data_IF_214364573497
#
_entry.id   IF_214364573497
#
_cell.length_a   1.000
_cell.length_b   1.000
_cell.length_c   1.000
_cell.angle_alpha   90.00
_cell.angle_beta   90.00
_cell.angle_gamma   90.00
#
_symmetry.space_group_name_H-M   'P 1'
#
loop_
_entity.id
_entity.type
_entity.pdbx_description
1 polymer ?
#
# COMPACT_ATOMS: atom_id res chain seq x y z
N UNK A 1 6.18 -4.47 -1.62
CA UNK A 1 6.22 -5.51 -1.69
C UNK A 1 6.07 -6.72 -2.79
N UNK A 2 6.04 -6.16 -3.77
CA UNK A 2 5.52 -6.93 -5.57
C UNK A 2 7.23 -7.26 -5.91
N UNK A 3 8.13 -6.15 -5.84
CA UNK A 3 9.40 -6.10 -6.26
C UNK A 3 10.14 -7.13 -5.75
N UNK A 4 9.93 -7.95 -4.87
CA UNK A 4 10.62 -8.79 -3.79
C UNK A 4 10.06 -10.21 -4.68
N UNK A 5 9.26 -10.42 -5.55
CA UNK A 5 8.55 -11.77 -5.41
C UNK A 5 9.12 -12.17 -6.82
N UNK A 6 9.86 -11.61 -7.49
CA UNK A 6 11.07 -11.97 -8.78
C UNK A 6 12.12 -13.25 -8.54
N UNK A 7 12.55 -12.70 -7.48
CA UNK A 7 13.73 -14.00 -6.89
C UNK A 7 13.80 -14.79 -5.84
N UNK A 8 12.38 -15.12 -5.74
CA UNK A 8 12.39 -15.60 -4.40
C UNK A 8 11.73 -16.78 -4.59
N UNK A 9 12.12 -17.97 -3.87
CA UNK A 9 10.91 -19.39 -4.65
C UNK A 9 9.98 -19.51 -3.54
N UNK A 10 8.75 -19.45 -4.27
CA UNK A 10 7.47 -19.03 -3.66
C UNK A 10 6.91 -20.22 -2.09
N UNK A 11 7.39 -21.21 -2.41
CA UNK A 11 7.44 -22.55 -1.10
C UNK A 11 8.14 -21.29 0.09
N UNK A 12 9.11 -20.66 0.16
CA UNK A 12 9.20 -20.18 1.15
C UNK A 12 8.49 -19.11 1.60
N UNK A 13 7.71 -18.25 0.86
CA UNK A 13 6.87 -17.20 1.19
C UNK A 13 5.42 -18.44 1.88
N UNK A 14 4.79 -19.32 0.77
CA UNK A 14 3.89 -19.65 1.45
C UNK A 14 4.29 -20.78 2.63
N UNK A 15 5.45 -21.29 2.74
CA UNK A 15 5.44 -21.78 4.33
C UNK A 15 6.10 -20.68 5.24
N UNK A 16 6.38 -19.40 5.24
CA UNK A 16 6.03 -18.14 6.07
C UNK A 16 4.79 -17.37 6.36
N UNK A 17 3.74 -17.22 4.86
CA UNK A 17 2.54 -17.59 5.46
C UNK A 17 1.11 -18.54 5.74
N UNK A 18 1.27 -19.80 5.35
CA UNK A 18 0.55 -20.47 5.39
C UNK A 18 1.09 -21.08 7.16
N UNK A 19 2.02 -21.53 7.08
CA UNK A 19 2.55 -22.45 8.58
C UNK A 19 2.63 -21.35 10.14
N UNK A 20 2.52 -19.79 9.74
CA UNK A 20 2.92 -19.17 10.72
C UNK A 20 2.09 -18.26 10.87
N UNK A 21 1.03 -18.69 12.14
CA UNK A 21 -0.72 -18.42 12.70
C UNK A 21 -0.32 -16.97 12.92
N UNK A 22 0.72 -16.42 13.36
CA UNK A 22 0.90 -14.51 13.58
C UNK A 22 0.25 -14.02 12.18
N UNK A 23 1.48 -14.81 10.76
CA UNK A 23 1.00 -14.26 9.48
C UNK A 23 -0.41 -14.49 9.17
N UNK A 24 -0.90 -14.94 9.43
CA UNK A 24 -2.10 -15.59 8.99
C UNK A 24 -3.00 -14.79 9.64
N UNK A 25 -3.71 -14.50 10.82
CA UNK A 25 -4.15 -13.52 11.68
C UNK A 25 -3.67 -11.90 11.07
N UNK A 26 -2.62 -11.44 10.99
CA UNK A 26 -2.03 -10.25 10.14
C UNK A 26 -2.74 -10.00 8.63
N UNK A 27 -2.55 -11.22 7.52
CA UNK A 27 -3.18 -11.02 6.26
C UNK A 27 -4.17 -11.48 6.42
N UNK A 28 -5.17 -12.08 7.47
CA UNK A 28 -6.30 -12.05 7.04
C UNK A 28 -7.03 -10.44 7.68
N UNK A 29 -6.74 -9.78 9.09
CA UNK A 29 -7.22 -8.90 9.31
C UNK A 29 -6.53 -7.46 7.96
N UNK A 30 -5.48 -7.49 7.36
CA UNK A 30 -5.32 -6.87 6.54
C UNK A 30 -6.19 -7.00 5.27
N UNK A 31 -6.53 -7.86 4.92
CA UNK A 31 -7.60 -8.16 3.91
C UNK A 31 -9.35 -7.89 4.65
N UNK A 32 -9.18 -7.79 5.40
CA UNK A 32 -11.02 -7.03 6.52
C UNK A 32 -10.75 -5.45 6.47
N UNK A 33 -9.43 -5.36 6.95
CA UNK A 33 -9.03 -3.82 7.11
C UNK A 33 -9.69 -3.18 5.65
N UNK A 34 -9.06 -3.61 3.94
CA UNK A 34 -9.09 -3.07 3.29
C UNK A 34 -10.46 -3.40 2.56
N UNK A 35 -11.17 -4.19 3.08
CA UNK A 35 -12.66 -4.78 2.47
C UNK A 35 -13.50 -3.78 3.59
N UNK A 36 -13.57 -3.19 4.99
CA UNK A 36 -14.12 -2.50 5.28
C UNK A 36 -14.09 -0.67 5.24
N UNK A 37 -12.83 -0.73 5.06
CA UNK A 37 -12.65 0.85 4.01
C UNK A 37 -13.19 1.15 2.90
N UNK A 38 -13.16 -0.17 1.87
CA UNK A 38 -13.40 0.04 0.54
C UNK A 38 -15.22 0.17 0.82
N UNK A 39 -15.68 -0.84 1.65
CA UNK A 39 -17.55 -0.71 2.26
C UNK A 39 -17.79 1.03 2.19
N UNK A 40 -17.01 1.80 3.19
CA UNK A 40 -17.14 3.09 3.65
C UNK A 40 -17.05 4.08 2.34
N UNK A 41 -16.23 4.21 1.46
CA UNK A 41 -16.00 4.20 0.14
C UNK A 41 -17.27 4.17 -0.87
N UNK A 42 -17.43 3.13 -0.95
CA UNK A 42 -18.62 2.83 -1.78
C UNK A 42 -20.43 3.17 -1.23
N UNK A 43 -20.26 3.17 -0.11
CA UNK A 43 -21.16 3.70 0.51
C UNK A 43 -21.51 5.26 1.14
N UNK A 44 -20.53 5.58 0.56
CA UNK A 44 -20.43 7.41 0.53
C UNK A 44 -20.68 7.70 2.01
N UNK A 45 -19.91 7.03 3.06
CA UNK A 45 -19.91 7.22 4.32
C UNK A 45 -18.22 7.99 4.53
N UNK A 46 -17.99 9.31 4.17
CA UNK A 46 -16.60 9.96 4.56
C UNK A 46 -16.59 10.46 5.72
N UNK A 47 -17.64 10.55 6.84
CA UNK A 47 -17.65 10.52 8.33
C UNK A 47 -17.34 9.20 8.66
N UNK A 48 -17.75 8.17 8.61
CA UNK A 48 -16.89 6.71 8.94
C UNK A 48 -16.00 6.20 8.82
N UNK A 49 -15.76 6.48 7.50
CA UNK A 49 -14.44 6.87 6.77
C UNK A 49 -13.57 7.61 7.23
N UNK A 50 -13.09 9.00 8.03
CA UNK A 50 -12.56 10.30 8.86
C UNK A 50 -12.31 9.55 9.91
N UNK A 51 -13.24 9.01 10.97
CA UNK A 51 -13.34 8.68 12.28
C UNK A 51 -12.59 7.25 11.86
N UNK A 52 -12.73 6.10 11.15
CA UNK A 52 -11.91 5.38 11.28
C UNK A 52 -10.31 5.57 11.05
N UNK A 53 -10.17 6.14 9.91
CA UNK A 53 -8.66 6.72 9.78
C UNK A 53 -7.75 7.09 10.28
N UNK A 54 -8.78 8.21 11.33
CA UNK A 54 -7.76 9.11 12.15
C UNK A 54 -7.62 8.10 13.51
N UNK A 55 -8.59 7.05 13.84
CA UNK A 55 -8.23 6.06 15.01
C UNK A 55 -7.01 5.34 14.42
N UNK A 56 -6.96 5.01 13.20
CA UNK A 56 -5.72 4.10 13.10
C UNK A 56 -4.03 5.24 12.94
N UNK A 57 -4.56 6.54 12.83
CA UNK A 57 -3.65 7.20 12.78
C UNK A 57 -3.34 7.91 13.56
N UNK A 58 -4.00 8.42 14.81
CA UNK A 58 -3.34 8.36 16.33
C UNK A 58 -3.28 6.86 17.10
N UNK A 59 -3.36 5.87 16.75
CA UNK A 59 -2.63 4.67 17.39
C UNK A 59 -1.38 4.59 17.05
N UNK A 60 -1.10 4.59 15.91
CA UNK A 60 0.28 4.69 14.96
C UNK A 60 1.10 5.99 15.42
N UNK A 61 0.43 6.99 15.03
CA UNK A 61 1.74 8.10 15.05
C UNK A 61 1.39 8.80 16.56
N UNK A 62 0.31 8.81 16.85
CA UNK A 62 -0.41 9.52 18.49
C UNK A 62 -0.89 10.76 17.98
N UNK A 63 -1.95 11.21 18.64
CA UNK A 63 -2.61 12.24 18.46
C UNK A 63 -1.84 13.10 18.19
N UNK A 64 -2.28 14.30 17.08
CA UNK A 64 -1.33 15.65 16.82
C UNK A 64 -1.43 16.35 18.32
N UNK A 65 -0.08 16.77 18.40
CA UNK A 65 0.93 17.88 19.63
C UNK A 65 1.03 16.81 20.39
N UNK A 66 1.23 15.27 19.92
CA UNK A 66 2.27 13.89 20.61
C UNK A 66 3.87 13.96 20.09
N UNK A 67 4.23 14.03 21.16
CA UNK A 67 5.84 13.82 21.09
C UNK A 67 6.19 13.08 19.68
N UNK A 68 5.38 12.15 19.31
CA UNK A 68 5.43 10.72 18.38
C UNK A 68 4.82 11.55 16.91
N UNK A 69 4.24 12.78 16.89
CA UNK A 69 3.61 13.38 15.81
C UNK A 69 4.68 14.35 15.24
N UNK A 70 5.95 14.59 16.24
CA UNK A 70 7.07 15.12 15.32
C UNK A 70 6.99 14.63 13.53
N UNK A 71 7.12 16.04 12.76
CA UNK A 71 6.97 15.48 11.37
C UNK A 71 8.41 15.25 11.22
N UNK A 72 8.82 14.23 10.48
CA UNK A 72 10.37 13.90 10.03
C UNK A 72 10.65 14.87 8.61
N UNK A 73 11.56 15.41 8.38
CA UNK A 73 12.01 16.34 7.04
C UNK A 73 11.35 15.25 5.82
N UNK A 74 10.52 15.90 4.76
CA UNK A 74 10.33 15.54 3.74
C UNK A 74 11.27 15.21 3.01
N UNK A 75 11.77 13.92 2.50
CA UNK A 75 13.30 13.77 1.52
C UNK A 75 13.15 13.95 0.20
N UNK A 76 11.85 14.01 -0.45
CA UNK A 76 12.05 14.10 -1.92
C UNK A 76 10.34 14.79 -2.02
N UNK A 77 10.77 15.51 -3.19
CA UNK A 77 9.35 16.04 -3.95
C UNK A 77 8.09 15.50 -4.82
N UNK A 78 7.31 15.62 -4.68
CA UNK A 78 6.07 14.92 -5.79
C UNK A 78 7.21 14.96 -7.04
N UNK A 79 7.12 16.14 -7.48
CA UNK A 79 7.52 16.74 -8.21
C UNK A 79 9.04 15.52 -9.00
N UNK A 80 9.83 14.69 -8.44
CA UNK A 80 10.12 13.90 -8.81
C UNK A 80 10.02 12.76 -8.80
N UNK A 81 8.92 12.29 -8.14
CA UNK A 81 8.58 10.87 -8.02
C UNK A 81 7.79 11.09 -9.77
N UNK A 82 7.22 12.46 -10.00
CA UNK A 82 6.41 12.07 -11.07
C UNK A 82 6.84 12.04 -11.83
N UNK A 83 8.17 12.61 -12.69
CA UNK A 83 9.06 12.63 -13.55
C UNK A 83 9.76 11.19 -13.97
N UNK A 84 9.54 10.51 -12.88
CA UNK A 84 9.78 8.66 -12.67
C UNK A 84 9.32 7.97 -12.67
N UNK A 85 8.06 8.01 -12.86
CA UNK A 85 6.47 7.42 -12.57
C UNK A 85 6.77 5.86 -13.62
N UNK A 86 6.63 4.38 -13.75
CA UNK A 86 6.19 3.44 -14.69
C UNK A 86 5.24 3.60 -14.82
N UNK A 87 4.76 3.75 -16.44
CA UNK A 87 3.72 4.37 -17.51
C UNK A 87 3.83 5.57 -18.08
N UNK A 88 2.96 5.93 -19.21
CA UNK A 88 3.06 7.19 -19.78
C UNK A 88 2.47 8.11 -18.87
N UNK A 89 3.48 9.02 -19.21
CA UNK A 89 2.86 10.09 -18.23
C UNK A 89 1.58 10.83 -18.53
N UNK A 90 0.57 10.76 -17.74
CA UNK A 90 -0.72 11.43 -18.23
C UNK A 90 -0.45 12.82 -18.70
N UNK A 91 -0.81 13.76 -19.54
CA UNK A 91 -1.21 14.64 -19.97
C UNK A 91 -1.51 16.06 -18.70
N UNK A 92 -1.32 15.69 -17.40
CA UNK A 92 -2.70 16.55 -15.91
C UNK A 92 -1.36 16.02 -15.21
N UNK A 93 -1.96 16.87 -14.05
CA UNK A 93 -1.67 16.44 -12.42
C UNK A 93 -2.31 15.34 -12.25
N UNK A 94 -1.87 14.18 -11.42
CA UNK A 94 -2.65 13.09 -11.03
C UNK A 94 -3.16 13.18 -10.62
N UNK A 95 -4.37 12.19 -10.78
CA UNK A 95 -5.95 12.48 -10.18
C UNK A 95 -5.74 12.09 -8.67
N UNK A 96 -6.27 12.75 -7.80
CA UNK A 96 -6.18 12.41 -6.66
C UNK A 96 -6.54 10.90 -6.29
N UNK A 97 -5.33 10.58 -5.42
CA UNK A 97 -5.54 9.03 -5.34
C UNK A 97 -6.02 8.38 -3.79
N UNK A 98 -6.90 7.72 -3.09
CA UNK A 98 -7.34 7.57 -2.11
C UNK A 98 -6.44 6.65 -1.43
N UNK A 99 -5.46 6.40 -1.59
CA UNK A 99 -3.99 5.47 -1.01
C UNK A 99 -4.38 4.38 -0.18
N UNK A 100 -5.83 3.39 -0.91
CA UNK A 100 -6.34 2.69 -0.04
C UNK A 100 -5.88 1.64 0.49
N UNK A 101 -4.48 1.28 0.45
CA UNK A 101 -3.20 0.36 0.31
C UNK A 101 -2.76 0.64 1.78
N UNK A 102 -2.42 1.83 1.48
CA UNK A 102 -1.59 2.89 2.82
C UNK A 102 -2.87 2.53 4.02
N UNK A 103 -4.10 3.47 3.59
CA UNK A 103 -5.05 3.37 4.79
C UNK A 103 -5.24 2.03 5.19
N UNK A 104 -5.17 0.90 4.64
CA UNK A 104 -5.51 -0.34 5.29
C UNK A 104 -4.66 -0.94 5.84
N UNK A 105 -3.19 -0.56 5.79
CA UNK A 105 -2.29 -1.00 6.53
C UNK A 105 -1.92 -0.51 7.72
N UNK A 106 -2.66 0.93 8.07
CA UNK A 106 -2.36 1.75 9.38
C UNK A 106 -3.75 1.64 10.10
N UNK A 107 -4.92 1.22 9.17
CA UNK A 107 -5.94 0.05 10.23
C UNK A 107 -5.72 -0.95 10.33
N UNK A 108 -5.25 -2.20 9.93
CA UNK A 108 -4.90 -3.15 10.21
C UNK A 108 -3.72 -3.16 11.52
N UNK A 109 -2.96 -2.42 11.33
CA UNK A 109 -2.40 -2.25 12.75
C UNK A 109 -3.01 -1.74 13.91
N UNK A 110 -3.68 -1.10 13.72
CA UNK A 110 -4.67 -0.22 14.60
C UNK A 110 -5.52 -1.61 14.82
N UNK A 111 -6.69 -2.11 14.37
CA UNK A 111 -7.38 -3.41 14.95
C UNK A 111 -6.64 -4.52 15.41
N UNK A 112 -4.72 -4.91 15.26
CA UNK A 112 -4.65 -5.20 15.69
C UNK A 112 -3.96 -4.85 17.01
N UNK A 113 -4.06 -3.61 17.28
CA UNK A 113 -3.01 -3.24 18.65
C UNK A 113 -1.63 -3.20 18.32
N UNK A 114 -0.90 -2.80 17.18
CA UNK A 114 0.48 -3.60 16.94
C UNK A 114 0.97 -1.83 16.36
N UNK A 115 2.31 -1.87 16.89
CA UNK A 115 2.84 -0.88 16.65
C UNK A 115 4.26 -0.95 15.91
N UNK A 116 4.29 -0.72 14.59
CA UNK A 116 5.46 -1.05 13.84
C UNK A 116 6.01 0.11 13.32
N UNK A 117 7.16 0.49 14.05
CA UNK A 117 7.63 1.64 13.72
C UNK A 117 8.86 1.29 12.82
N UNK A 118 8.76 1.72 11.55
CA UNK A 118 9.61 2.10 10.36
C UNK A 118 9.18 3.54 9.74
N UNK A 119 9.13 4.17 9.73
CA UNK A 119 9.14 5.72 8.59
C UNK A 119 8.22 5.39 7.58
N UNK A 120 6.36 4.68 7.86
CA UNK A 120 5.25 5.07 6.90
C UNK A 120 5.52 6.59 6.71
N UNK A 121 5.66 7.22 5.85
CA UNK A 121 5.42 8.26 5.40
C UNK A 121 3.82 9.15 5.78
N UNK A 122 4.04 9.83 6.90
CA UNK A 122 2.31 10.25 7.89
C UNK A 122 2.14 10.96 6.84
N UNK A 123 2.59 11.76 5.95
CA UNK A 123 1.79 13.06 5.14
C UNK A 123 0.19 12.64 4.03
N UNK A 124 0.35 11.19 4.18
CA UNK A 124 -0.81 10.75 3.07
C UNK A 124 -1.75 9.88 4.17
N UNK A 125 -1.62 10.00 4.68
CA UNK A 125 -1.97 9.26 6.39
C UNK A 125 -2.87 10.39 6.92
N UNK A 126 -2.80 11.39 7.02
CA UNK A 126 -3.40 12.78 7.90
C UNK A 126 -4.25 13.57 6.98
N UNK A 127 -4.36 13.22 5.63
CA UNK A 127 -5.02 14.62 4.74
C UNK A 127 -6.10 14.18 4.36
N UNK A 128 -7.29 15.01 4.85
CA UNK A 128 -8.77 14.70 4.99
C UNK A 128 -8.81 14.67 3.14
N UNK A 129 -8.09 15.32 2.06
CA UNK A 129 -7.69 15.06 0.95
C UNK A 129 -7.82 13.80 0.16
N UNK A 130 -7.09 12.51 0.63
CA UNK A 130 -7.16 11.35 0.34
C UNK A 130 -8.31 10.44 1.08
N UNK A 131 -9.22 10.96 2.11
CA UNK A 131 -10.17 10.34 2.35
C UNK A 131 -11.57 10.99 1.45
N UNK A 132 -11.39 12.13 1.30
CA UNK A 132 -12.33 12.83 0.43
C UNK A 132 -12.14 12.42 -1.19
N UNK A 133 -10.87 12.29 -1.10
CA UNK A 133 -10.59 11.20 -3.09
C UNK A 133 -11.18 9.92 -2.87
N UNK A 134 -10.93 9.22 -1.94
CA UNK A 134 -11.59 7.90 -1.64
C UNK A 134 -12.88 7.52 -1.96
N UNK A 135 -13.54 8.88 -1.61
CA UNK A 135 -15.40 8.86 -1.50
C UNK A 135 -15.86 9.25 -2.43
N UNK A 136 -15.24 10.13 -3.15
CA UNK A 136 -15.61 11.21 -4.37
C UNK A 136 -14.92 10.53 -5.71
N UNK A 137 -13.96 10.55 -5.63
CA UNK A 137 -12.96 10.22 -6.97
C UNK A 137 -13.31 8.65 -7.24
N UNK A 138 -13.83 8.66 -8.83
CA UNK A 138 -14.36 7.38 -9.53
C UNK A 138 -13.18 7.06 -10.17
N UNK A 139 -11.49 7.42 -10.65
CA UNK A 139 -10.66 6.92 -11.68
C UNK A 139 -10.49 5.75 -11.05
N UNK A 140 -10.22 5.85 -9.90
CA UNK A 140 -9.15 4.68 -9.43
C UNK A 140 -9.97 3.51 -8.65
N UNK A 141 -11.39 3.39 -9.04
CA UNK A 141 -12.62 2.39 -8.82
C UNK A 141 -12.61 1.25 -8.65
N UNK A 142 -12.17 0.94 -10.01
CA UNK A 142 -12.12 -0.23 -10.90
C UNK A 142 -10.65 -0.69 -9.85
N UNK A 143 -9.52 -0.01 -10.05
CA UNK A 143 -8.59 -0.65 -9.35
C UNK A 143 -8.69 -1.30 -7.65
N UNK A 144 -9.17 -0.57 -6.92
CA UNK A 144 -9.60 -0.39 -5.88
C UNK A 144 -10.17 -1.58 -5.56
N UNK A 145 -11.15 -1.40 -6.20
CA UNK A 145 -12.07 -3.56 -6.06
C UNK A 145 -11.32 -4.05 -6.76
N UNK A 146 -10.64 -4.29 -7.95
CA UNK A 146 -9.50 -5.53 -8.14
C UNK A 146 -8.52 -5.66 -6.86
N UNK A 147 -8.00 -4.68 -6.39
CA UNK A 147 -7.12 -4.87 -4.83
C UNK A 147 -8.12 -5.13 -4.10
N UNK A 148 -9.10 -4.77 -3.74
CA UNK A 148 -10.19 -5.63 -2.50
C UNK A 148 -9.86 -7.18 -2.69
N UNK A 149 -10.87 -7.89 -4.26
CA UNK A 149 -10.81 -8.86 -4.53
C UNK A 149 -9.69 -9.72 -4.16
N UNK A 150 -8.67 -9.15 -4.81
CA UNK A 150 -7.21 -9.83 -4.34
C UNK A 150 -6.28 -10.20 -3.30
N UNK A 151 -7.07 -9.02 -2.48
CA UNK A 151 -6.62 -9.06 -0.68
C UNK A 151 -7.11 -10.09 -0.35
N UNK A 152 -8.53 -10.01 -0.38
CA UNK A 152 -9.21 -11.54 -0.12
C UNK A 152 -9.28 -12.83 -0.60
N UNK A 153 -8.54 -12.88 -1.84
CA UNK A 153 -8.22 -14.05 -2.45
C UNK A 153 -6.92 -14.82 -1.97
N UNK A 154 -6.50 -13.89 -1.86
CA UNK A 154 -5.09 -13.89 -0.95
C UNK A 154 -4.99 -14.50 0.06
N UNK A 155 -5.56 -13.64 1.23
CA UNK A 155 -6.49 -14.49 2.30
C UNK A 155 -6.86 -15.44 2.72
N UNK A 156 -7.87 -15.73 1.66
CA UNK A 156 -8.60 -17.11 1.59
C UNK A 156 -7.81 -18.39 1.11
N UNK A 157 -6.65 -18.40 0.29
CA UNK A 157 -5.39 -19.24 -0.15
C UNK A 157 -4.86 -19.46 1.31
N UNK A 158 -4.86 -18.54 1.49
CA UNK A 158 -3.29 -18.87 3.00
C UNK A 158 -3.98 -19.51 4.01
N UNK A 159 -5.71 -19.14 4.18
CA UNK A 159 -6.18 -19.43 5.71
C UNK A 159 -6.40 -20.94 4.98
N UNK A 160 -6.99 -21.56 3.46
CA UNK A 160 -7.35 -22.83 3.53
C UNK A 160 -5.78 -23.42 3.64
N UNK A 161 -5.08 -22.88 3.77
CA UNK A 161 -3.32 -23.44 3.79
C UNK A 161 -3.07 -24.40 2.16
N UNK A 162 -3.56 -23.81 1.14
CA UNK A 162 -3.46 -24.18 0.05
C UNK A 162 -2.04 -24.04 -1.11
N UNK A 163 -0.96 -24.95 -0.91
CA UNK A 163 0.15 -24.45 -1.08
C UNK A 163 0.16 -24.47 -2.88
N UNK A 164 -1.09 -25.19 -3.45
CA UNK A 164 -1.08 -25.43 -4.65
C UNK A 164 -1.89 -24.14 -5.40
N UNK A 165 -2.80 -24.20 -5.11
CA UNK A 165 -3.39 -22.22 -5.16
C UNK A 165 -2.29 -21.17 -4.64
N UNK A 166 -1.73 -21.39 -3.72
CA UNK A 166 -0.41 -20.40 -3.25
C UNK A 166 0.50 -20.41 -4.36
N UNK A 167 0.75 -21.56 -4.49
CA UNK A 167 2.00 -21.46 -6.33
C UNK A 167 1.47 -20.85 -7.20
N UNK A 168 0.18 -21.29 -7.67
CA UNK A 168 -0.67 -20.14 -9.21
C UNK A 168 -0.38 -19.37 -8.78
N UNK A 169 -1.62 -18.72 -7.86
CA UNK A 169 -1.38 -17.18 -7.73
C UNK A 169 0.34 -16.20 -7.58
N UNK A 170 0.77 -17.09 -7.34
CA UNK A 170 2.31 -16.23 -7.11
C UNK A 170 2.54 -16.23 -8.41
N UNK A 171 2.86 -17.51 -9.00
CA UNK A 171 3.78 -17.35 -10.66
C UNK A 171 2.90 -16.48 -11.55
N UNK A 172 1.83 -16.61 -12.08
CA UNK A 172 0.61 -15.72 -12.08
C UNK A 172 0.91 -14.16 -12.12
N UNK A 173 0.62 -14.08 -10.63
CA UNK A 173 1.28 -12.83 -10.38
C UNK A 173 2.95 -12.10 -10.61
N UNK A 174 3.58 -13.20 -10.47
CA UNK A 174 4.94 -13.13 -10.89
C UNK A 174 5.27 -12.88 -12.89
N UNK A 175 4.59 -13.53 -13.36
CA UNK A 175 4.53 -13.21 -14.86
C UNK A 175 3.95 -12.24 -15.29
N UNK A 176 2.68 -11.98 -14.68
CA UNK A 176 2.29 -10.35 -15.14
C UNK A 176 2.93 -9.24 -15.17
N UNK A 177 4.00 -9.15 -14.08
CA UNK A 177 4.76 -8.09 -13.23
C UNK A 177 6.45 -7.95 -14.17
N UNK A 178 6.65 -9.27 -14.71
CA UNK A 178 7.72 -9.60 -15.43
C UNK A 178 8.19 -8.18 -16.31
N UNK A 179 7.35 -8.34 -17.14
CA UNK A 179 7.81 -6.86 -18.27
C UNK A 179 7.81 -5.61 -17.85
N UNK A 180 7.32 -5.35 -16.85
CA UNK A 180 7.17 -3.76 -15.98
C UNK A 180 8.31 -3.73 -15.64
N UNK A 181 8.63 -5.17 -14.44
CA UNK A 181 10.01 -4.90 -13.43
C UNK A 181 11.28 -4.66 -14.44
N UNK A 182 11.44 -4.70 -15.77
CA UNK A 182 12.97 -5.22 -16.29
C UNK A 182 12.63 -3.50 -17.07
N UNK A 183 11.16 -2.62 -17.26
CA UNK A 183 11.32 -1.36 -17.88
C UNK A 183 11.61 -0.49 -16.59
N UNK A 184 11.04 -0.81 -15.17
CA UNK A 184 11.08 -0.23 -14.02
C UNK A 184 12.43 -0.18 -13.24
N UNK A 185 13.59 -1.20 -13.89
CA UNK A 185 15.05 -1.71 -13.44
C UNK A 185 15.73 -0.36 -14.41
N UNK A 186 15.35 -0.01 -15.43
CA UNK A 186 16.25 0.91 -16.62
C UNK A 186 15.55 2.64 -16.02
N UNK A 187 14.47 2.89 -15.74
CA UNK A 187 13.90 4.20 -14.88
C UNK A 187 14.65 4.20 -13.46
N UNK A 188 14.60 3.46 -12.68
CA UNK A 188 15.14 3.24 -11.41
C UNK A 188 16.64 3.52 -11.34
N UNK A 189 17.23 2.77 -12.27
CA UNK A 189 18.66 3.76 -12.45
C UNK A 189 18.78 5.33 -12.52
N UNK A 190 18.23 5.57 -13.74
CA UNK A 190 17.87 7.19 -13.73
C UNK A 190 18.01 7.97 -12.96
N UNK A 191 17.20 7.52 -11.85
CA UNK A 191 16.30 7.95 -10.89
C UNK A 191 17.23 8.16 -10.06
N UNK A 192 18.43 7.36 -9.61
CA UNK A 192 19.23 7.30 -8.47
C UNK A 192 20.56 7.84 -9.19
N UNK A 193 20.95 7.84 -10.59
CA UNK A 193 21.27 8.91 -10.78
C UNK A 193 21.24 10.52 -11.34
N UNK A 194 20.17 10.57 -11.02
CA UNK A 194 19.60 12.09 -10.86
C UNK A 194 19.85 12.47 -9.70
N UNK A 195 19.86 12.19 -8.76
CA UNK A 195 19.39 11.89 -7.03
C UNK A 195 20.94 12.25 -7.07
N UNK A 196 21.82 11.31 -6.81
CA UNK A 196 22.86 11.49 -6.89
C UNK A 196 23.95 13.15 -7.59
N UNK A 197 23.11 13.18 -8.67
CA UNK A 197 23.72 14.16 -9.25
C UNK A 197 23.10 15.76 -8.68
N UNK A 198 22.25 15.82 -8.20
CA UNK A 198 21.20 16.70 -7.24
C UNK A 198 22.04 16.99 -5.88
N UNK A 199 22.07 16.01 -5.41
CA UNK A 199 22.33 15.94 -4.02
C UNK A 199 23.85 15.78 -4.24
N UNK A 200 25.04 15.22 -4.51
CA UNK A 200 26.45 15.38 -4.60
C UNK A 200 26.99 17.14 -5.18
N UNK A 201 26.32 17.66 -5.33
CA UNK A 201 26.71 19.12 -6.05
C UNK A 201 26.25 20.45 -5.11
N UNK A 202 26.04 19.87 -3.51
CA UNK A 202 25.94 20.80 -2.66
C UNK A 202 26.69 20.43 -1.51
#
# INVERSE_FOLDING_TARGET
MFLLVSRMKWHVYAGLAILNPIARVQIDQFARSVTELSVLMVSNDEEGLRKRVHAGRDHVFGPPGSPRSTTPPMFLSEEIFTSFAIGEPAAGPSPPNSHLTILAIVDCWHQLCLNPFIHLERLLLSSDYAIHAAVHNLDYRADDCEFVLAARGWSQCISCGDFELYQDRFQHTAEFFKPRIEEGKGKGNAMMKYILKVCGSA
#
